data_IF_416066103576
#
_entry.id   IF_416066103576
#
_cell.length_a   1.000
_cell.length_b   1.000
_cell.length_c   1.000
_cell.angle_alpha   90.00
_cell.angle_beta   90.00
_cell.angle_gamma   90.00
#
_symmetry.space_group_name_H-M   'P 1'
#
loop_
_entity.id
_entity.type
_entity.pdbx_description
1 polymer ?
#
# COMPACT_ATOMS: atom_id res chain seq x y z
N UNK A 1 -10.72 7.02 3.96
CA UNK A 1 -9.58 6.07 3.98
C UNK A 1 -9.42 5.22 5.10
N UNK A 2 -9.62 5.27 6.74
CA UNK A 2 -9.43 4.25 7.41
C UNK A 2 -9.91 2.97 6.87
N UNK A 3 -10.96 2.67 5.98
CA UNK A 3 -11.79 1.66 5.38
C UNK A 3 -11.09 1.15 4.62
N UNK A 4 -10.23 2.19 3.38
CA UNK A 4 -9.26 1.77 2.54
C UNK A 4 -7.84 0.85 3.25
N UNK A 5 -7.92 1.70 4.14
CA UNK A 5 -6.40 0.70 4.34
C UNK A 5 -6.53 -0.43 5.40
N UNK A 6 -7.67 -1.03 6.20
CA UNK A 6 -8.45 -2.28 6.62
C UNK A 6 -8.39 -2.97 5.45
N UNK A 7 -9.02 -2.63 4.34
CA UNK A 7 -9.29 -3.58 3.24
C UNK A 7 -8.01 -4.06 2.38
N UNK A 8 -6.97 -3.19 2.20
CA UNK A 8 -5.54 -3.40 1.65
C UNK A 8 -5.01 -4.33 2.73
N UNK A 9 -4.75 -4.19 4.05
CA UNK A 9 -4.60 -5.13 4.83
C UNK A 9 -4.63 -6.37 4.77
N UNK A 10 -6.27 -6.22 5.13
CA UNK A 10 -7.15 -7.73 4.69
C UNK A 10 -6.54 -8.65 3.56
N UNK A 11 -6.47 -7.67 2.64
CA UNK A 11 -6.12 -8.38 0.98
C UNK A 11 -4.61 -8.85 1.20
N UNK A 12 -3.67 -8.11 1.85
CA UNK A 12 -1.88 -8.32 2.10
C UNK A 12 -2.30 -9.32 3.05
N UNK A 13 -3.10 -9.82 4.11
CA UNK A 13 -2.63 -10.99 4.91
C UNK A 13 -3.23 -12.11 4.24
N UNK A 14 -3.89 -12.09 3.24
CA UNK A 14 -4.48 -13.08 2.31
C UNK A 14 -3.86 -13.79 1.26
N UNK A 15 -1.97 -12.60 1.41
CA UNK A 15 -1.45 -13.16 0.05
C UNK A 15 -0.57 -14.49 0.73
N UNK A 16 -0.15 -15.32 0.06
CA UNK A 16 1.00 -16.02 0.00
C UNK A 16 2.01 -15.52 0.29
N UNK A 17 3.16 -16.08 1.46
CA UNK A 17 4.56 -15.72 1.38
C UNK A 17 5.31 -15.32 0.63
N UNK A 18 5.66 -13.93 0.69
CA UNK A 18 6.64 -13.69 -0.57
C UNK A 18 6.06 -13.22 -1.76
N UNK A 19 4.61 -12.82 -1.78
CA UNK A 19 3.93 -12.02 -2.48
C UNK A 19 4.15 -10.82 -2.64
N UNK A 20 3.58 -9.55 -3.51
CA UNK A 20 3.55 -8.37 -3.24
C UNK A 20 2.41 -7.78 -3.49
N UNK A 21 1.87 -6.90 -2.83
CA UNK A 21 0.59 -6.51 -3.12
C UNK A 21 0.50 -5.27 -4.17
N UNK A 22 0.09 -5.32 -5.36
CA UNK A 22 0.16 -3.72 -6.28
C UNK A 22 -1.19 -2.83 -5.75
N UNK A 23 -1.18 -1.72 -5.98
CA UNK A 23 -2.78 -1.15 -5.43
C UNK A 23 -2.50 -0.35 -6.26
N UNK A 24 -3.10 0.27 -7.41
CA UNK A 24 -3.21 1.56 -8.30
C UNK A 24 -4.10 2.82 -7.21
N UNK A 25 -3.37 3.75 -6.93
CA UNK A 25 -4.00 4.97 -6.43
C UNK A 25 -4.19 6.28 -7.04
N UNK A 26 -4.38 5.76 -8.46
CA UNK A 26 -4.78 6.70 -9.91
C UNK A 26 -5.73 7.65 -8.97
N UNK A 27 -5.93 8.63 -9.05
CA UNK A 27 -6.87 9.66 -8.82
C UNK A 27 -6.65 9.94 -7.32
N UNK A 28 -6.10 9.35 -6.49
CA UNK A 28 -4.85 10.44 -4.97
C UNK A 28 -4.19 11.45 -5.21
N UNK A 29 -4.27 12.35 -4.88
CA UNK A 29 -2.76 13.34 -4.38
C UNK A 29 -1.66 13.01 -4.03
N UNK A 30 -0.78 14.03 -4.13
CA UNK A 30 0.72 13.26 -3.34
C UNK A 30 0.24 13.05 -1.94
N UNK A 31 -0.42 14.13 -1.22
CA UNK A 31 -0.71 14.19 0.20
C UNK A 31 -1.83 12.74 0.80
N UNK A 32 -2.15 12.42 -0.24
CA UNK A 32 -2.77 11.49 0.29
C UNK A 32 -2.79 10.34 0.25
N UNK A 33 -1.42 9.82 -1.11
CA UNK A 33 -0.88 8.76 -1.58
C UNK A 33 0.34 8.84 -0.04
N UNK A 34 1.09 9.98 0.25
CA UNK A 34 2.09 9.79 0.89
C UNK A 34 1.36 8.95 2.66
N UNK A 35 0.15 10.29 2.52
CA UNK A 35 -0.64 9.31 4.40
C UNK A 35 -1.23 8.10 4.20
N UNK A 36 -1.39 7.41 2.80
CA UNK A 36 -2.03 6.26 3.05
C UNK A 36 -0.63 5.22 2.78
N UNK A 37 0.57 5.30 2.13
CA UNK A 37 1.80 5.12 2.55
C UNK A 37 2.01 4.73 3.99
N UNK A 38 1.82 6.07 4.76
CA UNK A 38 2.41 6.21 6.18
C UNK A 38 1.89 5.22 6.90
N UNK A 39 0.50 5.21 6.94
CA UNK A 39 -0.66 4.17 7.38
C UNK A 39 -0.14 3.10 7.44
N UNK A 40 0.01 2.44 6.07
CA UNK A 40 0.41 0.97 5.77
C UNK A 40 1.55 0.65 5.90
N UNK A 41 2.83 1.56 6.14
CA UNK A 41 4.40 1.50 7.15
C UNK A 41 4.53 1.08 8.72
N UNK A 42 3.13 1.87 9.28
CA UNK A 42 3.18 1.94 10.64
C UNK A 42 2.64 0.02 10.98
N UNK A 43 2.60 -0.76 10.00
CA UNK A 43 2.59 -2.24 10.70
C UNK A 43 3.94 -2.90 10.24
N UNK A 44 4.67 -3.07 11.44
CA UNK A 44 5.99 -3.50 11.21
C UNK A 44 6.03 -4.52 10.34
N UNK A 45 5.57 -5.78 9.58
CA UNK A 45 5.33 -6.63 9.39
C UNK A 45 5.13 -6.36 7.82
N UNK A 46 4.90 -5.29 7.44
CA UNK A 46 4.77 -4.75 6.05
C UNK A 46 6.10 -3.53 5.35
N UNK A 47 6.67 -3.89 4.02
CA UNK A 47 7.12 -3.12 3.77
C UNK A 47 6.26 -2.10 2.95
N UNK A 48 6.13 -1.06 2.32
CA UNK A 48 5.79 -0.41 1.46
C UNK A 48 5.83 0.64 0.49
N UNK A 49 6.40 0.72 -0.42
CA UNK A 49 6.99 1.51 -1.43
C UNK A 49 5.85 2.36 -2.34
N UNK A 50 6.01 3.69 -2.89
CA UNK A 50 5.17 4.23 -4.11
C UNK A 50 6.65 3.74 -5.42
N UNK A 51 5.50 3.25 -6.55
CA UNK A 51 6.22 3.36 -7.30
C UNK A 51 5.57 3.73 -8.80
N UNK A 52 5.78 3.79 -9.77
CA UNK A 52 5.20 4.36 -11.33
C UNK A 52 5.44 6.01 -10.85
N UNK A 53 4.23 6.59 -11.78
CA UNK A 53 4.53 8.38 -11.98
C UNK A 53 3.54 8.78 -11.28
N UNK A 54 3.60 9.90 -11.35
CA UNK A 54 2.66 11.07 -10.64
C UNK A 54 1.20 11.44 -10.86
N UNK A 55 0.81 10.84 -12.54
CA UNK A 55 -0.17 10.20 -13.05
C UNK A 55 -0.71 9.22 -12.51
N UNK A 56 0.13 8.39 -12.50
CA UNK A 56 -0.59 7.02 -11.91
C UNK A 56 0.57 6.05 -11.01
N UNK A 57 0.27 6.69 -9.45
CA UNK A 57 1.17 6.05 -8.69
C UNK A 57 0.55 4.59 -8.14
N UNK A 58 1.78 4.00 -8.11
CA UNK A 58 1.00 2.55 -7.67
C UNK A 58 1.83 2.18 -6.07
N UNK A 59 0.94 1.67 -5.38
CA UNK A 59 1.60 0.91 -3.87
C UNK A 59 1.74 -0.05 -4.09
N UNK A 60 3.45 -0.67 -3.40
CA UNK A 60 3.97 -1.58 -3.83
C UNK A 60 3.73 -2.24 -2.17
N UNK A 61 3.37 -3.15 -2.00
CA UNK A 61 2.99 -3.83 -0.21
C UNK A 61 3.81 -5.39 -0.66
N UNK A 62 4.57 -5.01 0.30
CA UNK A 62 5.71 -6.82 0.78
C UNK A 62 5.24 -7.30 2.16
N UNK A 63 5.05 -8.27 2.38
CA UNK A 63 4.94 -9.02 3.65
C UNK A 63 6.96 -9.19 3.98
N UNK A 64 7.13 -8.27 4.58
CA UNK A 64 8.36 -8.69 5.73
C UNK A 64 7.99 -9.46 6.38
N UNK A 65 9.00 -11.25 5.97
CA UNK A 65 8.79 -12.13 7.29
C UNK A 65 10.28 -12.38 8.01
#
# INVERSE_FOLDING_TARGET
>A
MDTLVTTILAKVAKLPAKRTLMYDVEGFDEGQVETLQAKLAAQTDLHVEVTGTRRHPVLEIHQQS
#
